data_IF_104192353179
#
_entry.id   IF_104192353179
#
_cell.length_a   1.000
_cell.length_b   1.000
_cell.length_c   1.000
_cell.angle_alpha   90.00
_cell.angle_beta   90.00
_cell.angle_gamma   90.00
#
_symmetry.space_group_name_H-M   'P 1'
#
loop_
_entity.id
_entity.type
_entity.pdbx_description
1 polymer ?
#
# COMPACT_ATOMS: atom_id res chain seq x y z
N UNK A 1 13.13 22.32 -19.30
CA UNK A 1 14.59 22.30 -19.45
C UNK A 1 15.15 23.50 -19.20
N UNK A 2 14.80 24.61 -20.11
CA UNK A 2 15.09 25.94 -20.05
C UNK A 2 15.39 26.50 -19.02
N UNK A 3 14.14 26.40 -18.06
CA UNK A 3 13.83 27.03 -16.59
C UNK A 3 14.75 26.75 -15.37
N UNK A 4 15.28 25.15 -15.50
CA UNK A 4 15.94 24.99 -14.30
C UNK A 4 17.49 25.06 -15.00
N UNK A 5 17.83 25.38 -16.40
CA UNK A 5 19.07 25.53 -16.47
C UNK A 5 19.34 27.34 -16.56
N UNK A 6 18.65 27.80 -15.97
CA UNK A 6 18.11 29.35 -15.67
C UNK A 6 18.13 29.55 -14.54
N UNK A 7 18.14 28.95 -13.69
CA UNK A 7 17.84 28.42 -12.12
C UNK A 7 19.40 28.49 -11.67
N UNK A 8 19.59 27.23 -12.52
CA UNK A 8 21.44 27.01 -12.26
C UNK A 8 22.15 27.64 -12.23
N UNK A 9 22.25 28.63 -13.28
CA UNK A 9 22.77 29.59 -13.88
C UNK A 9 22.66 30.27 -13.08
N UNK A 10 21.77 30.77 -12.51
CA UNK A 10 21.48 31.77 -11.80
C UNK A 10 22.24 31.74 -9.94
N UNK A 11 22.35 30.93 -9.93
CA UNK A 11 23.03 29.99 -8.41
C UNK A 11 24.68 30.59 -8.77
N UNK A 12 24.93 29.95 -9.96
CA UNK A 12 25.90 29.41 -10.41
C UNK A 12 26.94 31.22 -10.35
N UNK A 13 26.06 31.75 -11.20
CA UNK A 13 26.09 33.45 -11.19
C UNK A 13 26.39 33.74 -9.65
N UNK A 14 25.71 33.05 -8.67
CA UNK A 14 25.77 34.40 -7.29
C UNK A 14 26.75 33.34 -6.38
N UNK A 15 27.30 32.20 -6.63
CA UNK A 15 28.43 31.40 -6.18
C UNK A 15 29.54 32.02 -6.48
N UNK A 16 29.77 32.41 -7.69
CA UNK A 16 30.92 32.80 -8.72
C UNK A 16 31.32 33.64 -8.23
N UNK A 17 30.50 34.85 -7.92
CA UNK A 17 30.64 36.84 -7.50
C UNK A 17 30.57 36.70 -6.06
N UNK A 18 30.68 35.89 -5.34
CA UNK A 18 30.83 35.86 -3.69
C UNK A 18 32.05 35.19 -3.51
N UNK A 19 33.63 36.03 -2.66
CA UNK A 19 34.62 35.38 -2.33
C UNK A 19 34.41 34.78 -0.69
N UNK A 20 33.45 34.94 -0.33
CA UNK A 20 33.09 34.28 1.16
C UNK A 20 31.20 33.95 0.62
N UNK A 21 30.75 32.92 1.00
CA UNK A 21 29.43 32.35 1.26
C UNK A 21 28.77 33.17 2.40
N UNK A 22 28.30 34.34 2.06
CA UNK A 22 27.20 34.99 3.66
C UNK A 22 26.11 34.98 2.95
N UNK A 23 25.32 35.53 4.26
CA UNK A 23 23.76 35.18 4.40
C UNK A 23 23.07 36.33 3.52
N UNK A 24 24.00 37.22 2.33
CA UNK A 24 22.93 37.68 1.55
C UNK A 24 23.00 37.21 0.14
N UNK A 25 23.81 36.26 -0.15
CA UNK A 25 24.25 35.44 -0.69
C UNK A 25 23.53 34.21 -0.76
N UNK A 26 23.05 33.80 0.40
CA UNK A 26 21.98 32.55 0.89
C UNK A 26 20.48 33.03 0.59
N UNK A 27 20.16 34.25 1.06
CA UNK A 27 19.16 34.89 0.55
C UNK A 27 18.30 35.03 -0.71
N UNK A 28 19.67 35.14 -1.51
CA UNK A 28 19.52 34.98 -3.02
C UNK A 28 18.92 34.16 -3.65
N UNK A 29 19.89 32.46 -3.14
CA UNK A 29 19.47 31.51 -3.53
C UNK A 29 18.20 31.18 -3.06
N UNK A 30 17.96 31.06 -1.97
CA UNK A 30 16.52 31.12 -1.41
C UNK A 30 15.60 31.67 -1.83
N UNK A 31 15.64 33.27 -2.57
CA UNK A 31 14.63 33.64 -3.23
C UNK A 31 14.73 33.33 -4.66
N UNK A 32 15.67 32.66 -5.01
CA UNK A 32 15.86 32.30 -6.70
C UNK A 32 14.71 30.41 -6.14
N UNK A 33 14.93 29.75 -5.29
CA UNK A 33 14.31 28.67 -5.23
C UNK A 33 12.69 28.93 -5.47
N UNK A 34 12.53 29.49 -4.06
CA UNK A 34 11.26 30.03 -4.14
C UNK A 34 10.38 30.41 -4.95
N UNK A 35 10.68 31.53 -6.20
CA UNK A 35 10.19 31.62 -7.44
C UNK A 35 9.93 30.52 -8.26
N UNK A 36 10.81 29.80 -8.61
CA UNK A 36 11.01 28.62 -9.30
C UNK A 36 10.14 27.58 -8.44
N UNK A 37 9.88 26.92 -7.61
CA UNK A 37 9.09 26.41 -6.93
C UNK A 37 7.36 27.36 -6.40
N UNK A 38 7.06 28.32 -6.38
CA UNK A 38 6.18 29.25 -5.99
C UNK A 38 5.18 30.01 -6.43
N UNK A 39 5.94 30.79 -7.68
CA UNK A 39 5.62 32.02 -8.30
C UNK A 39 4.99 31.93 -9.45
N UNK A 40 3.33 31.89 -9.63
CA UNK A 40 2.26 31.86 -10.69
C UNK A 40 2.95 33.18 -11.67
N UNK A 41 3.00 33.42 -13.13
CA UNK A 41 2.90 34.56 -13.79
C UNK A 41 2.20 33.79 -14.87
N UNK A 42 1.63 35.08 -16.14
CA UNK A 42 1.26 35.21 -16.59
C UNK A 42 1.47 34.68 -18.02
N UNK A 43 2.18 33.51 -18.03
CA UNK A 43 2.69 32.86 -19.43
C UNK A 43 2.81 31.70 -18.98
N UNK A 44 2.41 30.94 -18.17
CA UNK A 44 2.67 29.57 -17.27
C UNK A 44 1.52 28.63 -18.24
N UNK A 45 1.65 27.76 -18.96
CA UNK A 45 0.92 27.28 -19.93
C UNK A 45 0.47 25.91 -19.39
N UNK A 46 -1.16 25.62 -19.35
CA UNK A 46 -1.76 24.51 -18.97
C UNK A 46 -1.03 23.17 -19.52
N UNK A 47 -1.40 21.94 -18.33
CA UNK A 47 -0.65 20.44 -18.84
C UNK A 47 -2.41 20.31 -19.02
N UNK A 48 -2.15 19.02 -20.00
CA UNK A 48 -3.03 18.06 -20.05
C UNK A 48 -2.85 16.71 -19.20
N UNK A 49 -3.71 16.75 -18.60
CA UNK A 49 -3.81 15.45 -17.72
C UNK A 49 -5.02 14.38 -17.44
N UNK A 50 -5.16 12.94 -18.02
CA UNK A 50 -6.51 12.41 -18.64
C UNK A 50 -7.52 13.73 -19.23
N UNK A 51 -7.30 13.78 -20.39
CA UNK A 51 -8.66 14.44 -21.20
C UNK A 51 -8.30 16.27 -20.39
N UNK A 52 -7.78 16.53 -19.19
CA UNK A 52 -8.43 17.82 -18.22
C UNK A 52 -7.39 18.97 -18.59
N UNK A 53 -7.26 20.19 -18.90
CA UNK A 53 -6.04 20.98 -18.99
C UNK A 53 -6.37 21.57 -17.07
N UNK A 54 -5.17 21.44 -16.45
CA UNK A 54 -4.77 22.03 -15.12
C UNK A 54 -3.74 22.67 -15.15
N UNK A 55 -4.02 24.37 -14.59
CA UNK A 55 -3.08 25.32 -14.69
C UNK A 55 -1.96 24.73 -13.64
N UNK A 56 -0.55 24.97 -14.69
CA UNK A 56 0.43 24.84 -13.64
C UNK A 56 0.48 26.40 -12.78
N UNK A 57 0.92 26.24 -11.62
CA UNK A 57 1.38 26.83 -10.43
C UNK A 57 2.83 27.82 -10.27
N UNK A 58 3.69 26.92 -11.10
CA UNK A 58 5.05 27.26 -10.89
C UNK A 58 6.08 26.49 -12.44
N UNK A 59 6.97 26.85 -12.61
CA UNK A 59 8.25 26.72 -13.76
C UNK A 59 8.36 25.14 -13.21
N UNK A 60 8.51 24.55 -11.78
CA UNK A 60 9.04 23.82 -11.39
C UNK A 60 8.20 22.55 -11.70
N UNK A 61 7.18 22.81 -11.13
CA UNK A 61 6.00 21.75 -11.91
C UNK A 61 5.76 21.76 -13.31
N UNK A 62 6.05 22.22 -14.31
CA UNK A 62 6.18 21.90 -15.12
C UNK A 62 7.53 21.33 -15.59
N UNK A 63 8.78 21.78 -15.08
CA UNK A 63 10.09 21.11 -15.08
C UNK A 63 9.66 19.53 -14.44
N UNK A 64 9.22 19.49 -13.62
CA UNK A 64 9.03 18.28 -12.97
C UNK A 64 8.15 17.10 -13.45
N UNK A 65 7.11 17.33 -13.79
CA UNK A 65 5.70 16.47 -14.70
C UNK A 65 6.48 16.18 -16.17
N UNK A 66 7.60 17.34 -16.60
CA UNK A 66 8.36 16.51 -17.75
C UNK A 66 9.37 15.50 -17.42
N UNK A 67 10.24 15.76 -16.45
CA UNK A 67 11.09 14.99 -16.10
C UNK A 67 11.45 14.21 -14.99
N UNK A 68 10.30 14.25 -14.27
CA UNK A 68 10.81 13.15 -12.97
C UNK A 68 10.81 11.90 -13.09
N UNK A 69 10.26 10.71 -14.19
CA UNK A 69 10.66 9.58 -14.32
C UNK A 69 12.25 9.50 -14.25
N UNK A 70 12.61 9.82 -15.39
CA UNK A 70 14.33 10.43 -15.64
C UNK A 70 14.84 10.68 -14.37
N UNK A 71 14.45 11.80 -13.67
CA UNK A 71 15.51 12.23 -12.59
C UNK A 71 15.21 11.05 -11.29
N UNK A 72 14.28 10.32 -11.50
CA UNK A 72 13.83 9.38 -10.28
C UNK A 72 14.69 8.27 -10.64
N UNK A 73 14.59 7.96 -11.88
CA UNK A 73 15.29 6.73 -12.44
C UNK A 73 15.10 5.35 -11.43
N UNK A 74 13.39 5.19 -11.43
CA UNK A 74 13.33 3.87 -10.86
C UNK A 74 13.33 2.58 -11.99
N UNK A 75 13.86 1.94 -11.37
CA UNK A 75 14.56 0.63 -12.03
C UNK A 75 14.19 -1.07 -11.08
N UNK A 76 13.92 -1.87 -11.60
CA UNK A 76 13.33 -3.19 -11.06
C UNK A 76 14.75 -4.03 -11.59
N UNK A 77 14.98 -4.33 -10.49
CA UNK A 77 16.69 -5.15 -9.99
C UNK A 77 15.86 -6.51 -10.00
N UNK A 78 16.30 -7.38 -10.83
CA UNK A 78 15.79 -8.49 -11.71
C UNK A 78 16.38 -9.57 -10.55
N UNK A 79 17.96 -9.36 -9.76
CA UNK A 79 18.50 -9.91 -9.27
C UNK A 79 18.06 -9.76 -8.01
N UNK A 80 17.72 -9.16 -7.61
CA UNK A 80 17.44 -8.77 -6.15
C UNK A 80 15.92 -9.50 -6.63
N UNK A 81 15.01 -9.26 -7.19
CA UNK A 81 13.37 -9.79 -7.28
C UNK A 81 13.68 -11.45 -7.39
N UNK A 82 14.92 -11.93 -7.31
CA UNK A 82 15.00 -13.52 -7.68
C UNK A 82 15.40 -13.81 -6.09
N UNK A 83 16.06 -13.38 -4.93
CA UNK A 83 16.14 -13.24 -3.88
C UNK A 83 15.55 -13.10 -3.13
N UNK A 84 14.45 -12.01 -3.00
CA UNK A 84 12.82 -12.06 -2.75
C UNK A 84 11.76 -13.31 -3.08
N UNK A 85 11.98 -13.61 -4.20
CA UNK A 85 11.20 -14.94 -4.34
C UNK A 85 11.72 -15.94 -3.36
N UNK A 86 12.78 -16.45 -3.31
CA UNK A 86 13.40 -17.23 -2.49
C UNK A 86 12.73 -17.06 -1.29
N UNK A 87 13.54 -15.88 -0.84
CA UNK A 87 12.53 -15.50 0.68
C UNK A 87 11.27 -15.79 0.86
N UNK A 88 10.51 -15.78 0.30
CA UNK A 88 8.90 -15.95 0.00
C UNK A 88 8.53 -16.98 0.13
N UNK A 89 9.14 -17.90 -0.67
CA UNK A 89 9.38 -19.35 -0.54
C UNK A 89 9.85 -20.30 0.39
N UNK A 90 10.63 -19.75 1.18
CA UNK A 90 10.87 -20.14 2.32
C UNK A 90 9.66 -20.00 3.26
N UNK A 91 9.01 -19.05 3.27
CA UNK A 91 7.66 -18.69 4.21
C UNK A 91 6.75 -19.65 3.51
N UNK A 92 6.71 -19.44 2.49
CA UNK A 92 5.32 -20.86 1.70
C UNK A 92 5.86 -21.80 2.30
N UNK A 93 6.61 -22.58 2.50
CA UNK A 93 7.05 -24.04 2.74
C UNK A 93 7.02 -24.10 4.28
N UNK A 94 7.61 -22.93 5.07
CA UNK A 94 7.33 -23.11 6.78
C UNK A 94 6.25 -23.06 7.10
N UNK A 95 5.20 -22.62 6.30
CA UNK A 95 3.52 -22.39 6.58
C UNK A 95 2.26 -23.35 5.92
N UNK A 96 3.62 -23.83 4.99
CA UNK A 96 2.40 -24.52 4.06
C UNK A 96 1.38 -23.62 3.39
N UNK A 97 2.08 -22.50 2.74
CA UNK A 97 1.07 -21.40 2.20
C UNK A 97 0.12 -20.53 3.25
N UNK A 98 -0.11 -20.97 4.10
CA UNK A 98 -0.81 -20.06 4.89
C UNK A 98 -0.40 -18.46 5.60
N UNK A 99 0.67 -18.58 5.40
CA UNK A 99 1.38 -17.06 5.62
C UNK A 99 0.79 -15.76 4.40
N UNK A 100 0.25 -16.07 3.17
CA UNK A 100 -0.39 -15.82 2.23
C UNK A 100 -2.03 -15.76 2.09
N UNK A 101 -2.70 -16.43 3.13
CA UNK A 101 -3.80 -16.26 3.75
C UNK A 101 -4.68 -15.84 4.34
N UNK A 102 -5.32 -14.87 4.24
CA UNK A 102 -6.17 -13.83 5.56
C UNK A 102 -7.28 -14.50 5.84
N UNK A 103 -6.98 -15.15 7.11
CA UNK A 103 -8.60 -15.46 7.90
C UNK A 103 -9.64 -14.01 7.83
N UNK A 104 -10.35 -14.60 6.44
CA UNK A 104 -11.31 -13.57 6.98
C UNK A 104 -13.02 -14.45 7.76
N UNK A 105 -13.23 -12.97 8.79
CA UNK A 105 -14.56 -13.47 8.95
C UNK A 105 -15.47 -13.33 7.92
N UNK A 106 -16.43 -14.65 8.07
CA UNK A 106 -17.35 -14.83 7.28
C UNK A 106 -18.46 -14.65 7.88
N UNK A 107 -18.64 -14.39 8.85
CA UNK A 107 -19.78 -13.74 10.41
C UNK A 107 -21.35 -14.99 9.46
N UNK A 108 -20.48 -16.35 9.42
CA UNK A 108 -21.67 -17.00 9.10
C UNK A 108 -22.40 -17.00 7.68
N UNK A 109 -22.49 -16.26 7.11
CA UNK A 109 -22.81 -15.48 5.71
C UNK A 109 -22.64 -16.66 4.34
N UNK A 110 -23.14 -17.16 3.47
CA UNK A 110 -22.97 -18.01 2.37
C UNK A 110 -22.46 -17.27 1.74
N UNK A 111 -21.55 -18.67 0.79
CA UNK A 111 -20.53 -17.65 -0.66
C UNK A 111 -21.64 -16.17 -1.23
N UNK A 112 -23.07 -16.44 -1.79
CA UNK A 112 -23.94 -15.74 -2.35
C UNK A 112 -24.08 -14.45 -1.65
N UNK A 113 -24.02 -14.47 -0.38
CA UNK A 113 -24.00 -13.21 0.26
C UNK A 113 -23.02 -13.18 0.40
N UNK A 114 -21.85 -13.05 0.96
CA UNK A 114 -20.14 -12.71 0.67
C UNK A 114 -19.91 -11.76 -0.53
N UNK A 115 -20.46 -12.64 -1.64
CA UNK A 115 -20.56 -12.07 -2.97
C UNK A 115 -20.92 -10.79 -3.07
N UNK A 116 -22.57 -10.66 -2.81
CA UNK A 116 -23.98 -9.59 -2.92
C UNK A 116 -22.95 -8.33 -1.92
N UNK A 117 -22.92 -8.63 -0.56
CA UNK A 117 -22.10 -7.30 0.17
C UNK A 117 -21.15 -7.21 -0.42
N UNK A 118 -19.69 -7.77 -0.70
CA UNK A 118 -19.04 -7.52 -1.08
C UNK A 118 -18.48 -6.31 -2.45
N UNK A 119 -19.33 -6.80 -3.83
CA UNK A 119 -19.49 -6.55 -4.65
C UNK A 119 -20.23 -5.41 -5.07
N UNK A 120 -21.10 -5.15 -3.96
CA UNK A 120 -21.98 -3.89 -3.79
C UNK A 120 -21.00 -2.84 -2.71
N UNK A 121 -20.01 -2.65 -2.05
CA UNK A 121 -19.37 -2.16 -1.21
C UNK A 121 -18.13 -1.73 -1.98
N UNK A 122 -17.43 -3.15 -2.65
CA UNK A 122 -15.90 -2.82 -2.68
C UNK A 122 -15.46 -1.49 -3.36
N UNK A 123 -16.77 -0.81 -4.73
CA UNK A 123 -16.46 0.43 -4.93
C UNK A 123 -16.86 1.46 -4.14
N UNK A 124 -17.43 1.28 -2.37
CA UNK A 124 -17.77 2.15 -2.17
C UNK A 124 -16.38 2.41 -0.69
N UNK A 125 -15.99 1.38 -1.04
CA UNK A 125 -14.52 1.38 0.49
C UNK A 125 -13.76 2.09 0.13
N UNK A 126 -13.83 3.48 0.42
CA UNK A 126 -12.60 4.87 0.40
C UNK A 126 -11.14 4.56 0.93
N UNK A 127 -10.41 4.44 1.36
CA UNK A 127 -8.83 4.51 2.19
C UNK A 127 -9.40 3.10 3.50
N UNK A 128 -9.70 1.77 2.95
CA UNK A 128 -10.41 0.70 3.88
C UNK A 128 -11.27 1.08 5.62
N UNK A 129 -12.00 1.61 4.37
CA UNK A 129 -12.91 2.40 5.73
C UNK A 129 -14.15 1.57 6.23
N UNK A 130 -14.50 0.81 5.23
CA UNK A 130 -15.63 -0.22 6.22
C UNK A 130 -15.06 -1.41 6.50
N UNK A 131 -15.47 -1.84 7.61
CA UNK A 131 -15.37 -3.07 8.43
C UNK A 131 -16.40 -4.06 7.58
N UNK A 132 -15.90 -5.17 7.41
CA UNK A 132 -16.57 -6.42 6.45
C UNK A 132 -17.76 -6.71 7.45
N UNK A 133 -17.62 -7.47 9.04
CA UNK A 133 -18.43 -7.64 9.82
C UNK A 133 -18.80 -6.70 10.39
N UNK A 134 -19.23 -5.31 10.44
CA UNK A 134 -19.99 -4.41 10.51
C UNK A 134 -20.63 -4.40 9.36
N UNK A 135 -20.54 -4.17 7.87
CA UNK A 135 -21.15 -4.34 6.91
C UNK A 135 -22.32 -5.59 6.80
N UNK A 136 -21.55 -6.56 7.17
CA UNK A 136 -22.50 -8.07 7.15
C UNK A 136 -23.40 -7.78 8.45
N UNK A 137 -23.11 -7.51 9.34
CA UNK A 137 -24.14 -7.63 10.43
C UNK A 137 -25.42 -6.35 10.26
N UNK A 138 -25.36 -5.24 9.31
CA UNK A 138 -26.42 -4.59 8.35
C UNK A 138 -27.03 -5.42 7.53
N UNK A 139 -26.06 -6.43 6.49
CA UNK A 139 -26.92 -7.19 5.84
C UNK A 139 -27.71 -8.57 6.57
N UNK A 140 -27.56 -9.04 7.86
CA UNK A 140 -28.23 -9.57 8.20
C UNK A 140 -29.40 -9.08 8.34
N UNK A 141 -29.38 -8.03 9.30
CA UNK A 141 -30.64 -7.46 9.95
C UNK A 141 -31.44 -6.94 8.64
N UNK A 142 -31.12 -6.46 7.77
CA UNK A 142 -31.54 -6.20 6.60
C UNK A 142 -31.19 -6.99 4.98
N UNK A 143 -31.16 -7.98 4.55
CA UNK A 143 -31.05 -8.19 3.24
C UNK A 143 -31.63 -7.78 2.24
N UNK A 144 -32.67 -6.95 2.77
CA UNK A 144 -32.97 -6.41 0.81
C UNK A 144 -32.19 -4.85 0.95
N UNK A 145 -32.28 -4.60 1.86
CA UNK A 145 -30.55 -3.50 1.61
C UNK A 145 -29.94 -4.01 0.38
N UNK A 146 -29.22 -4.84 0.39
CA UNK A 146 -28.17 -5.37 -0.74
C UNK A 146 -29.32 -6.15 -2.12
N UNK A 147 -30.18 -5.60 -2.31
CA UNK A 147 -31.04 -6.52 -3.24
C UNK A 147 -30.22 -5.14 -4.72
N UNK A 148 -30.26 -5.71 -5.78
CA UNK A 148 -29.93 -4.66 -6.78
C UNK A 148 -31.07 -3.99 -7.54
N UNK A 149 -32.54 -4.33 -7.69
CA UNK A 149 -32.89 -3.41 -7.88
C UNK A 149 -33.18 -2.44 -7.02
N UNK A 150 -33.23 -2.77 -5.59
CA UNK A 150 -33.39 -1.41 -4.27
C UNK A 150 -32.44 -0.46 -4.61
N UNK A 151 -31.26 -0.82 -4.47
CA UNK A 151 -29.84 0.05 -4.58
C UNK A 151 -29.96 1.14 -5.83
N UNK A 152 -30.34 0.09 -7.15
CA UNK A 152 -30.23 1.20 -8.18
C UNK A 152 -31.40 1.95 -8.09
N UNK A 153 -32.97 1.87 -7.49
CA UNK A 153 -33.72 2.61 -7.30
C UNK A 153 -33.67 3.76 -6.23
N UNK A 154 -32.80 3.19 -5.07
CA UNK A 154 -32.81 4.14 -4.16
C UNK A 154 -30.94 3.93 -3.66
N UNK A 155 -30.38 4.48 -4.54
CA UNK A 155 -28.68 4.21 -4.01
C UNK A 155 -28.24 5.17 -3.12
N UNK A 156 -28.74 6.31 -2.93
CA UNK A 156 -28.90 7.16 -1.56
C UNK A 156 -29.39 6.76 0.04
N UNK A 157 -30.00 6.01 -0.20
CA UNK A 157 -30.74 5.00 0.80
C UNK A 157 -29.56 3.90 1.04
N UNK A 158 -29.00 3.41 0.81
CA UNK A 158 -28.27 2.49 0.03
C UNK A 158 -27.07 2.81 0.83
N UNK A 159 -26.18 4.18 0.24
CA UNK A 159 -25.55 4.89 1.06
C UNK A 159 -25.49 5.26 2.51
N UNK A 160 -26.37 5.95 2.88
CA UNK A 160 -26.78 5.58 4.06
C UNK A 160 -26.87 4.53 5.51
N UNK A 161 -27.33 3.15 4.94
CA UNK A 161 -27.12 1.98 5.50
C UNK A 161 -25.69 1.91 5.41
N UNK A 162 -24.92 2.30 4.46
CA UNK A 162 -23.36 1.61 4.99
C UNK A 162 -22.91 2.58 6.03
N UNK A 163 -23.45 3.52 6.32
CA UNK A 163 -22.72 4.59 6.98
C UNK A 163 -22.23 5.71 6.72
N UNK A 164 -21.73 6.15 5.53
CA UNK A 164 -20.42 6.81 4.49
C UNK A 164 -21.33 7.79 3.92
N UNK A 165 -22.35 8.33 4.23
CA UNK A 165 -23.40 9.47 3.77
C UNK A 165 -22.81 11.14 4.26
N UNK A 166 -22.11 11.12 5.15
CA UNK A 166 -21.36 12.26 5.64
C UNK A 166 -20.20 12.91 5.53
N UNK A 167 -19.61 11.13 4.20
CA UNK A 167 -18.12 11.38 4.01
C UNK A 167 -18.04 12.04 2.78
N UNK A 168 -16.96 13.12 1.74
CA UNK A 168 -16.99 13.76 0.75
C UNK A 168 -16.99 12.21 -0.40
N UNK A 169 -17.55 13.54 -1.38
CA UNK A 169 -18.36 13.11 -2.04
C UNK A 169 -19.13 11.81 -2.49
N UNK A 170 -20.18 12.29 -2.14
CA UNK A 170 -21.60 11.34 -1.72
C UNK A 170 -22.21 11.26 -3.41
N UNK A 171 -22.65 12.50 -4.21
CA UNK A 171 -22.64 12.46 -5.55
C UNK A 171 -22.16 11.17 -6.05
N UNK A 172 -21.01 10.82 -5.69
CA UNK A 172 -20.45 9.59 -6.83
C UNK A 172 -20.56 8.66 -6.35
N UNK A 173 -20.16 8.21 -4.66
CA UNK A 173 -21.11 7.39 -4.01
C UNK A 173 -22.73 6.50 -4.42
N UNK A 174 -23.16 7.25 -5.03
CA UNK A 174 -24.72 7.48 -5.01
C UNK A 174 -24.52 6.75 -6.37
N UNK A 175 -23.84 7.24 -7.14
CA UNK A 175 -23.66 6.88 -8.95
C UNK A 175 -23.17 5.80 -9.25
N UNK A 176 -21.74 5.24 -7.92
CA UNK A 176 -20.98 4.04 -8.31
C UNK A 176 -22.00 3.12 -7.76
N UNK A 177 -22.95 2.83 -6.81
CA UNK A 177 -23.77 2.01 -6.28
C UNK A 177 -24.85 1.52 -6.95
N UNK A 178 -25.54 2.71 -7.75
CA UNK A 178 -26.30 2.54 -8.70
C UNK A 178 -25.72 1.99 -9.90
N UNK A 179 -24.71 2.54 -10.30
CA UNK A 179 -24.09 1.81 -11.14
C UNK A 179 -23.71 0.41 -11.46
N UNK A 180 -23.34 -0.02 -10.40
CA UNK A 180 -22.75 -1.34 -10.26
C UNK A 180 -24.08 -2.81 -10.12
N UNK A 181 -25.28 -2.15 -9.51
CA UNK A 181 -26.39 -2.93 -9.39
C UNK A 181 -27.05 -2.78 -10.77
N UNK A 182 -26.60 -1.56 -11.59
CA UNK A 182 -27.56 -2.01 -13.04
C UNK A 182 -26.55 -2.67 -13.43
N UNK A 183 -24.94 -2.70 -13.56
CA UNK A 183 -24.46 -3.40 -14.16
C UNK A 183 -24.55 -5.64 -14.18
N UNK A 184 -25.05 -5.66 -12.41
CA UNK A 184 -25.64 -6.69 -12.73
C UNK A 184 -26.78 -7.02 -13.37
N UNK A 185 -27.67 -6.43 -12.67
CA UNK A 185 -29.33 -6.42 -13.65
C UNK A 185 -28.97 -6.70 -15.30
N UNK A 186 -28.28 -5.78 -15.77
CA UNK A 186 -28.07 -5.92 -17.17
C UNK A 186 -27.47 -7.81 -17.67
N UNK A 187 -26.81 -7.62 -16.75
CA UNK A 187 -26.06 -9.06 -17.35
C UNK A 187 -27.39 -10.12 -16.43
N UNK A 188 -28.60 -10.02 -16.19
CA UNK A 188 -29.43 -10.66 -16.02
C UNK A 188 -29.25 -11.97 -14.92
N UNK A 189 -28.32 -11.89 -14.25
CA UNK A 189 -27.69 -12.84 -13.03
C UNK A 189 -27.52 -12.14 -11.68
N UNK A 190 -27.55 -13.30 -10.73
CA UNK A 190 -27.26 -12.75 -8.96
C UNK A 190 -25.37 -12.38 -9.54
N UNK A 191 -24.97 -11.70 -8.11
CA UNK A 191 -23.70 -11.29 -7.88
C UNK A 191 -23.20 -12.50 -8.29
N UNK A 192 -23.24 -13.48 -7.28
CA UNK A 192 -22.26 -14.87 -7.35
C UNK A 192 -21.96 -15.03 -8.92
N UNK A 193 -23.33 -15.27 -9.94
CA UNK A 193 -23.32 -15.71 -11.02
C UNK A 193 -22.75 -15.25 -12.36
N UNK A 194 -22.34 -13.92 -11.79
CA UNK A 194 -21.52 -12.85 -12.45
C UNK A 194 -20.19 -13.34 -13.48
N UNK A 195 -19.28 -13.90 -12.54
CA UNK A 195 -18.11 -14.38 -13.03
C UNK A 195 -18.70 -15.71 -14.46
N UNK A 196 -19.75 -16.31 -14.43
CA UNK A 196 -20.30 -17.06 -15.41
C UNK A 196 -20.27 -16.42 -16.85
N UNK A 197 -21.20 -14.96 -16.73
CA UNK A 197 -21.15 -14.63 -17.95
C UNK A 197 -20.07 -13.71 -18.58
N UNK A 198 -18.70 -14.13 -17.56
CA UNK A 198 -17.60 -13.79 -18.23
C UNK A 198 -16.83 -15.07 -18.33
N UNK A 199 -17.13 -16.68 -18.75
CA UNK A 199 -16.45 -17.53 -19.29
C UNK A 199 -15.55 -18.05 -17.61
N UNK A 200 -16.09 -17.59 -16.21
CA UNK A 200 -15.45 -17.95 -15.43
C UNK A 200 -14.26 -17.61 -15.38
N UNK A 201 -13.31 -16.66 -16.73
CA UNK A 201 -12.44 -16.01 -16.39
C UNK A 201 -12.43 -14.46 -15.47
N UNK A 202 -11.50 -14.26 -14.66
CA UNK A 202 -11.74 -13.27 -13.69
C UNK A 202 -11.25 -12.17 -14.33
N UNK A 203 -10.06 -12.15 -15.28
CA UNK A 203 -9.63 -11.57 -16.23
C UNK A 203 -10.08 -10.91 -16.96
N UNK A 204 -11.32 -11.28 -17.26
CA UNK A 204 -12.63 -10.92 -18.21
C UNK A 204 -12.83 -10.05 -17.38
N UNK A 205 -13.95 -10.24 -16.25
CA UNK A 205 -15.05 -9.93 -15.38
C UNK A 205 -14.30 -8.64 -14.78
N UNK A 206 -12.53 -8.57 -14.51
CA UNK A 206 -12.15 -7.24 -14.42
C UNK A 206 -11.82 -6.14 -15.21
N UNK A 207 -11.50 -6.70 -16.20
CA UNK A 207 -11.38 -5.81 -17.33
C UNK A 207 -13.04 -4.48 -18.07
N UNK A 208 -14.33 -6.06 -17.57
CA UNK A 208 -15.70 -5.01 -17.76
C UNK A 208 -16.30 -4.53 -16.17
N UNK A 209 -15.55 -4.84 -15.25
CA UNK A 209 -15.70 -3.85 -13.89
C UNK A 209 -14.77 -2.76 -13.62
N UNK A 210 -13.78 -2.57 -14.99
CA UNK A 210 -12.97 -1.49 -15.15
C UNK A 210 -13.68 -0.31 -16.00
N UNK A 211 -13.71 -1.08 -17.14
CA UNK A 211 -14.66 -0.29 -18.53
C UNK A 211 -15.73 0.18 -18.16
N UNK A 212 -16.66 -0.10 -17.11
CA UNK A 212 -18.18 0.31 -17.17
C UNK A 212 -17.60 1.57 -15.88
N UNK A 213 -16.61 2.19 -15.25
CA UNK A 213 -16.62 3.47 -15.05
C UNK A 213 -17.31 3.51 -13.88
N UNK A 214 -17.61 2.69 -12.76
CA UNK A 214 -18.66 2.06 -11.82
C UNK A 214 -18.16 2.47 -10.29
N UNK A 215 -16.90 2.93 -10.78
CA UNK A 215 -16.31 3.36 -9.19
C UNK A 215 -15.05 1.98 -8.98
N UNK A 216 -14.87 1.23 -10.00
CA UNK A 216 -14.08 0.14 -9.47
C UNK A 216 -13.12 0.19 -10.52
N UNK A 217 -11.71 0.68 -9.99
CA UNK A 217 -10.22 0.90 -10.64
C UNK A 217 -9.71 -0.11 -10.51
N UNK A 218 -8.96 -0.71 -11.04
CA UNK A 218 -7.72 -1.92 -11.55
C UNK A 218 -7.46 -2.16 -10.33
N UNK A 219 -7.15 -1.72 -9.32
CA UNK A 219 -6.91 -1.69 -7.67
C UNK A 219 -8.13 -2.39 -7.18
N UNK A 220 -9.10 -1.86 -7.02
CA UNK A 220 -10.42 -2.02 -6.07
C UNK A 220 -10.90 -3.26 -6.92
N UNK A 221 -10.93 -3.64 -8.22
CA UNK A 221 -11.28 -4.92 -9.31
C UNK A 221 -10.44 -5.70 -8.63
N UNK A 222 -9.21 -5.95 -8.36
CA UNK A 222 -8.09 -7.15 -8.73
C UNK A 222 -8.12 -7.25 -6.76
N UNK A 223 -8.32 -6.16 -5.94
CA UNK A 223 -8.70 -6.54 -4.53
C UNK A 223 -10.22 -7.82 -4.48
N UNK A 224 -11.08 -7.35 -4.80
CA UNK A 224 -12.71 -7.75 -5.44
C UNK A 224 -12.22 -9.56 -5.74
N UNK A 225 -11.68 -9.19 -6.62
CA UNK A 225 -11.61 -10.49 -7.72
C UNK A 225 -10.54 -12.21 -6.53
N UNK A 226 -9.71 -10.96 -6.17
CA UNK A 226 -8.86 -11.69 -5.25
C UNK A 226 -9.68 -12.47 -3.63
N UNK A 227 -10.57 -11.33 -3.25
CA UNK A 227 -11.48 -11.88 -2.14
C UNK A 227 -12.16 -12.78 -2.70
N UNK A 228 -12.65 -13.02 -3.62
CA UNK A 228 -13.89 -14.08 -4.36
C UNK A 228 -12.94 -15.43 -4.32
N UNK A 229 -11.71 -15.39 -4.67
CA UNK A 229 -10.98 -16.61 -4.83
C UNK A 229 -10.63 -16.85 -3.32
N UNK A 230 -10.22 -16.24 -2.73
CA UNK A 230 -9.37 -16.87 -1.11
C UNK A 230 -10.33 -16.93 -0.45
N UNK A 231 -11.96 -16.51 -0.34
CA UNK A 231 -12.80 -16.85 0.37
C UNK A 231 -13.61 -18.42 -0.22
N UNK A 232 -13.15 -18.69 -1.30
CA UNK A 232 -13.61 -20.01 -2.16
C UNK A 232 -15.06 -19.59 -2.05
N UNK A 233 -15.85 -18.72 -2.27
CA UNK A 233 -16.58 -17.57 -3.50
C UNK A 233 -16.65 -18.31 -4.44
N UNK A 234 -15.90 -18.08 -5.47
CA UNK A 234 -15.68 -18.61 -6.83
C UNK A 234 -14.33 -19.61 -6.80
N UNK A 235 -15.00 -20.60 -7.73
CA UNK A 235 -14.20 -22.35 -7.57
C UNK A 235 -14.21 -22.46 -9.29
N UNK A 236 -13.31 -23.55 -9.53
CA UNK A 236 -12.84 -23.79 -11.22
C UNK A 236 -12.79 -22.44 -11.95
N UNK A 237 -12.13 -21.57 -12.09
CA UNK A 237 -11.65 -20.34 -12.49
C UNK A 237 -10.73 -20.19 -13.45
N UNK A 238 -10.53 -19.33 -14.22
CA UNK A 238 -9.79 -19.41 -15.19
C UNK A 238 -8.95 -17.50 -15.19
N UNK A 239 -7.77 -17.33 -15.55
CA UNK A 239 -7.26 -16.36 -15.49
C UNK A 239 -6.81 -15.34 -13.84
N UNK A 240 -6.69 -16.56 -13.25
CA UNK A 240 -6.45 -15.69 -12.12
C UNK A 240 -4.79 -15.40 -11.81
N UNK A 241 -4.27 -15.81 -12.52
CA UNK A 241 -2.33 -15.49 -12.70
C UNK A 241 -2.38 -14.23 -13.38
N UNK A 242 -3.53 -13.60 -13.64
CA UNK A 242 -2.76 -12.30 -14.45
C UNK A 242 -3.79 -10.85 -13.38
N UNK A 243 -4.16 -11.38 -12.07
CA UNK A 243 -4.45 -10.42 -11.54
C UNK A 243 -3.10 -9.89 -10.55
N UNK A 244 -2.79 -8.73 -10.36
CA UNK A 244 -1.48 -7.78 -9.75
C UNK A 244 -1.48 -7.89 -8.24
N UNK A 245 -0.54 -7.81 -8.04
CA UNK A 245 -0.26 -7.57 -6.15
C UNK A 245 -0.98 -6.15 -6.48
N UNK A 246 -1.86 -5.20 -5.02
CA UNK A 246 -2.59 -4.62 -5.12
C UNK A 246 -2.00 -3.80 -4.32
N UNK A 247 -1.28 -2.75 -5.43
CA UNK A 247 0.26 -1.55 -4.68
C UNK A 247 -0.66 -0.46 -3.86
N UNK A 248 0.09 -0.27 -3.18
CA UNK A 248 0.14 0.86 -2.30
C UNK A 248 0.84 1.04 -1.22
N UNK A 249 0.87 2.56 -0.05
CA UNK A 249 1.96 3.03 0.21
C UNK A 249 3.29 1.92 0.87
N UNK A 250 2.61 0.75 1.57
CA UNK A 250 3.44 0.13 2.47
C UNK A 250 3.89 -0.55 1.22
N UNK A 251 3.59 -1.53 0.16
CA UNK A 251 4.18 -2.56 -0.40
C UNK A 251 5.17 -1.69 -1.85
N UNK A 252 5.13 -0.28 -1.71
CA UNK A 252 5.87 0.37 -2.34
C UNK A 252 7.05 0.53 -1.33
N UNK A 253 7.15 0.88 0.05
CA UNK A 253 8.36 0.79 1.15
C UNK A 253 8.50 -0.37 1.18
N UNK A 254 8.32 -1.57 0.58
CA UNK A 254 8.74 -2.19 0.98
C UNK A 254 9.90 -2.96 -0.21
N UNK A 255 9.13 -2.76 -0.95
CA UNK A 255 9.85 -2.76 -2.41
C UNK A 255 10.76 -1.96 -3.15
N UNK A 256 10.88 -1.00 -1.85
CA UNK A 256 12.13 -0.14 -2.11
C UNK A 256 13.04 -0.32 -1.35
N UNK A 257 12.84 -0.78 0.10
CA UNK A 257 13.79 -1.36 1.04
C UNK A 257 14.37 -2.35 1.25
N UNK A 258 13.60 -3.81 0.00
CA UNK A 258 14.30 -4.61 -0.09
C UNK A 258 15.24 -4.30 -1.51
N UNK A 259 14.97 -3.46 -2.28
CA UNK A 259 16.13 -2.95 -3.48
C UNK A 259 15.27 -3.77 -4.58
N UNK A 260 14.09 -4.02 -4.80
CA UNK A 260 13.29 -4.72 -5.97
C UNK A 260 12.94 -3.32 -6.94
N UNK A 261 12.72 -2.59 -6.15
CA UNK A 261 12.97 -0.77 -6.45
C UNK A 261 13.82 -0.43 -6.23
N UNK A 262 14.92 0.32 -7.53
CA UNK A 262 15.66 1.31 -6.80
C UNK A 262 15.20 2.99 -7.55
N UNK A 263 15.88 3.61 -7.20
CA UNK A 263 16.12 4.90 -7.55
C UNK A 263 17.52 5.68 -7.77
N UNK A 264 17.76 6.51 -8.65
CA UNK A 264 18.72 7.14 -9.33
C UNK A 264 19.44 8.10 -7.78
N UNK A 265 18.24 8.55 -7.54
CA UNK A 265 18.15 9.58 -6.07
C UNK A 265 17.67 9.00 -4.81
N UNK A 266 18.01 9.51 -3.77
CA UNK A 266 17.07 9.53 -2.21
C UNK A 266 16.02 9.97 -2.53
N UNK A 267 14.76 8.96 -2.20
CA UNK A 267 13.60 9.85 -2.00
C UNK A 267 13.34 10.16 -0.36
N UNK A 268 12.98 11.56 -0.40
CA UNK A 268 12.48 11.70 1.54
C UNK A 268 10.90 11.19 1.50
N UNK A 269 10.48 10.64 2.99
CA UNK A 269 9.43 9.80 3.11
C UNK A 269 7.94 11.34 2.39
N UNK A 270 8.32 12.50 2.18
CA UNK A 270 6.97 13.02 1.82
C UNK A 270 7.21 13.19 0.18
N UNK A 271 8.02 12.72 -0.45
CA UNK A 271 8.07 12.42 -1.91
C UNK A 271 6.94 12.25 -2.67
N UNK A 272 5.96 10.99 -1.80
CA UNK A 272 4.70 10.54 -2.16
C UNK A 272 3.76 11.09 -2.58
N UNK A 273 3.83 12.37 -1.06
CA UNK A 273 2.69 13.35 -0.96
C UNK A 273 3.16 14.30 -1.91
N UNK A 274 4.09 15.05 -2.18
CA UNK A 274 4.40 16.30 -3.21
C UNK A 274 3.57 16.21 -4.57
N UNK A 275 3.18 15.09 -5.34
CA UNK A 275 2.63 15.43 -6.53
C UNK A 275 2.31 13.90 -7.09
N UNK A 276 0.97 14.10 -7.43
CA UNK A 276 -0.07 12.83 -8.01
C UNK A 276 0.56 11.36 -8.96
N UNK A 277 1.50 12.45 -10.06
CA UNK A 277 1.85 11.74 -11.30
C UNK A 277 2.87 10.74 -10.80
N UNK A 278 3.69 10.95 -9.35
CA UNK A 278 4.96 10.21 -9.03
C UNK A 278 4.17 8.56 -8.66
N UNK A 279 3.34 9.10 -7.99
CA UNK A 279 2.57 7.92 -7.22
C UNK A 279 2.41 6.84 -8.23
N UNK A 280 1.26 7.59 -9.46
CA UNK A 280 1.00 6.68 -10.45
C UNK A 280 1.96 5.77 -11.15
N UNK A 281 3.00 6.56 -11.20
CA UNK A 281 4.61 5.93 -11.80
C UNK A 281 4.95 4.71 -10.50
N UNK A 282 5.42 5.25 -9.64
CA UNK A 282 5.56 4.12 -8.42
C UNK A 282 4.59 2.94 -8.40
N UNK A 283 3.50 3.37 -8.23
CA UNK A 283 2.54 2.52 -8.40
C UNK A 283 2.92 1.29 -9.35
N UNK A 284 2.50 1.67 -11.03
CA UNK A 284 2.80 1.10 -11.79
C UNK A 284 4.25 0.22 -11.96
N UNK A 285 5.28 0.78 -11.24
CA UNK A 285 6.64 0.27 -11.19
C UNK A 285 6.27 -1.47 -10.35
N UNK A 286 5.74 -0.54 -8.82
CA UNK A 286 5.82 -1.29 -8.01
C UNK A 286 4.89 -2.96 -8.56
N UNK A 287 3.86 -2.50 -8.71
CA UNK A 287 3.01 -4.02 -9.23
C UNK A 287 4.03 -4.47 -10.06
N UNK A 288 4.42 -4.50 -11.24
CA UNK A 288 5.71 -5.07 -12.10
C UNK A 288 6.73 -5.79 -11.46
N UNK A 289 7.20 -4.53 -10.43
CA UNK A 289 8.48 -5.29 -9.96
C UNK A 289 7.49 -6.97 -8.71
N UNK A 290 6.64 -6.58 -8.35
CA UNK A 290 5.79 -8.07 -7.80
C UNK A 290 5.64 -8.93 -8.53
N UNK A 291 4.97 -8.61 -9.82
CA UNK A 291 4.92 -9.62 -10.75
C UNK A 291 6.11 -10.40 -11.08
N UNK A 292 7.59 -9.77 -11.30
CA UNK A 292 8.44 -9.94 -11.35
C UNK A 292 8.97 -11.04 -10.36
N UNK A 293 8.85 -10.40 -9.34
CA UNK A 293 9.49 -11.69 -8.25
C UNK A 293 8.54 -12.68 -8.34
N UNK A 294 6.60 -13.17 -8.46
CA UNK A 294 5.98 -14.10 -8.36
C UNK A 294 6.37 -14.90 -9.58
N UNK A 295 7.09 -14.49 -11.11
CA UNK A 295 7.53 -15.20 -12.12
C UNK A 295 8.65 -16.11 -11.79
N UNK A 296 9.77 -15.19 -11.15
CA UNK A 296 10.87 -15.82 -10.56
C UNK A 296 10.67 -17.39 -9.81
N UNK A 297 9.94 -16.83 -8.96
CA UNK A 297 9.54 -17.31 -7.74
C UNK A 297 8.54 -18.89 -8.52
N UNK A 298 7.30 -18.75 -9.57
CA UNK A 298 6.86 -19.83 -9.99
C UNK A 298 8.13 -20.61 -10.94
N UNK A 299 9.10 -20.02 -11.60
CA UNK A 299 10.28 -20.75 -12.63
C UNK A 299 11.26 -21.34 -11.96
N UNK A 300 11.52 -20.69 -10.44
CA UNK A 300 12.43 -21.49 -9.27
C UNK A 300 11.64 -22.85 -8.43
N UNK A 301 10.26 -22.71 -8.61
CA UNK A 301 9.56 -23.62 -7.52
C UNK A 301 8.22 -23.79 -8.00
N UNK A 302 8.23 -24.16 -9.12
CA UNK A 302 6.97 -24.31 -10.43
C UNK A 302 5.78 -25.23 -9.02
N UNK A 303 5.66 -25.94 -8.30
CA UNK A 303 4.87 -26.57 -7.37
C UNK A 303 4.83 -26.29 -6.10
N UNK A 304 5.36 -25.01 -6.09
CA UNK A 304 5.79 -24.85 -4.24
C UNK A 304 5.15 -22.82 -4.54
N UNK A 305 4.52 -22.46 -5.18
CA UNK A 305 4.41 -21.01 -5.43
C UNK A 305 2.49 -20.51 -5.24
N UNK A 306 2.57 -19.64 -5.10
CA UNK A 306 1.17 -18.88 -5.30
C UNK A 306 0.51 -18.99 -6.56
N UNK A 307 -0.72 -19.46 -6.83
CA UNK A 307 -1.33 -19.48 -8.14
C UNK A 307 -1.49 -17.85 -8.79
N UNK A 308 -1.29 -17.10 -7.99
CA UNK A 308 -1.30 -15.51 -8.59
C UNK A 308 -0.25 -14.71 -8.13
N UNK A 309 -0.09 -13.71 -8.34
CA UNK A 309 0.86 -12.55 -7.75
C UNK A 309 0.32 -11.49 -6.74
N UNK A 310 -1.36 -11.53 -6.62
CA UNK A 310 -1.85 -11.02 -6.02
C UNK A 310 -2.00 -11.57 -4.34
N UNK A 311 -1.92 -12.54 -4.65
CA UNK A 311 -2.02 -13.20 -2.97
C UNK A 311 -0.64 -12.82 -2.55
N UNK A 312 0.37 -12.27 -3.22
CA UNK A 312 1.89 -12.29 -1.82
C UNK A 312 1.35 -10.65 -1.30
N UNK A 313 0.01 -10.00 -1.34
CA UNK A 313 0.19 -8.25 -1.30
C UNK A 313 -0.26 -8.46 0.40
N UNK A 314 -1.08 -9.87 0.71
CA UNK A 314 -1.78 -10.01 2.17
C UNK A 314 0.07 -10.01 3.28
N UNK A 315 0.59 -11.37 2.96
CA UNK A 315 1.78 -11.00 3.68
C UNK A 315 2.69 -10.05 3.39
N UNK A 316 2.93 -9.59 2.66
CA UNK A 316 4.06 -8.13 2.34
C UNK A 316 3.00 -7.07 3.10
N UNK A 317 1.74 -6.41 3.07
CA UNK A 317 1.25 -5.66 3.23
C UNK A 317 0.86 -5.97 4.96
N UNK A 318 0.73 -7.06 5.21
CA UNK A 318 -0.12 -7.16 6.70
C UNK A 318 1.04 -7.91 7.65
N UNK A 319 2.00 -8.06 6.96
CA UNK A 319 3.10 -8.93 7.97
C UNK A 319 4.21 -7.98 7.81
N UNK A 320 4.40 -8.04 6.94
CA UNK A 320 5.76 -7.39 6.85
C UNK A 320 5.41 -5.67 7.03
N UNK A 321 4.63 -5.10 6.38
CA UNK A 321 4.37 -3.57 6.65
C UNK A 321 4.03 -3.53 7.95
N UNK A 322 3.34 -3.74 8.20
CA UNK A 322 2.06 -3.48 9.66
C UNK A 322 3.11 -4.24 10.86
N UNK A 323 3.55 -5.43 10.54
CA UNK A 323 3.88 -6.04 12.10
C UNK A 323 5.32 -6.14 12.38
N UNK A 324 6.28 -5.76 10.85
CA UNK A 324 7.84 -5.85 11.31
C UNK A 324 8.70 -4.51 10.57
N UNK A 325 7.78 -3.78 9.85
CA UNK A 325 8.47 -2.70 9.12
C UNK A 325 7.88 -1.37 9.57
N UNK A 326 7.50 -1.64 10.15
CA UNK A 326 6.57 -0.17 11.36
C UNK A 326 7.49 0.37 12.55
N UNK A 327 7.39 1.22 13.30
CA UNK A 327 7.57 2.09 14.36
C UNK A 327 7.49 1.42 15.33
N UNK A 328 7.37 0.20 16.25
CA UNK A 328 6.96 -0.71 17.31
C UNK A 328 8.07 -1.46 18.30
N UNK A 329 9.02 -0.93 18.06
CA UNK A 329 10.49 -1.21 18.73
C UNK A 329 10.54 -0.07 19.40
N UNK A 330 10.65 0.10 21.05
CA UNK A 330 10.20 1.00 21.78
C UNK A 330 11.81 0.96 22.56
N UNK A 331 12.40 2.33 22.23
CA UNK A 331 13.95 1.97 22.98
C UNK A 331 13.48 2.93 24.22
N UNK A 332 13.88 2.46 25.43
CA UNK A 332 13.74 3.03 27.33
C UNK A 332 14.94 3.68 27.33
N UNK A 333 15.17 4.57 27.94
CA UNK A 333 15.96 5.09 28.60
C UNK A 333 15.30 5.27 30.59
N UNK A 334 16.33 4.38 31.51
CA UNK A 334 16.16 4.67 32.59
C UNK A 334 16.62 6.07 33.08
N UNK A 335 15.47 6.52 34.20
CA UNK A 335 15.71 7.44 35.09
C UNK A 335 17.01 7.66 35.83
N UNK A 336 17.30 7.04 36.24
CA UNK A 336 18.43 7.27 37.54
C UNK A 336 19.63 6.92 37.49
N UNK A 337 20.05 5.80 36.48
CA UNK A 337 20.96 4.66 36.14
C UNK A 337 21.77 4.59 35.11
N UNK A 338 20.75 5.79 33.79
CA UNK A 338 21.10 5.71 32.18
C UNK A 338 21.18 4.20 31.56
N UNK A 339 20.38 3.66 31.78
CA UNK A 339 20.30 2.11 31.29
C UNK A 339 19.29 2.55 30.31
N UNK A 340 19.98 1.85 28.92
CA UNK A 340 19.14 1.99 27.64
C UNK A 340 19.02 0.36 27.24
N UNK A 341 17.31 0.35 27.15
CA UNK A 341 16.87 -1.13 26.66
C UNK A 341 15.59 -0.92 25.74
N UNK A 342 15.41 -2.27 24.81
CA UNK A 342 14.17 -2.35 23.85
C UNK A 342 13.27 -2.86 24.67
N UNK A 343 12.04 -2.96 24.30
CA UNK A 343 10.73 -3.70 24.64
C UNK A 343 9.66 -3.37 23.24
N UNK A 344 8.86 -4.05 23.49
CA UNK A 344 8.08 -4.31 22.18
C UNK A 344 6.62 -3.42 22.14
N UNK A 345 6.74 -2.98 23.12
CA UNK A 345 5.22 -1.97 23.80
C UNK A 345 5.81 -0.60 24.69
N UNK A 346 5.34 0.76 24.16
CA UNK A 346 5.38 1.90 25.16
C UNK A 346 5.24 2.03 26.26
N UNK A 347 4.01 0.68 26.58
CA UNK A 347 3.64 0.44 27.89
C UNK A 347 4.61 0.32 29.09
N UNK A 348 5.29 -0.37 28.87
CA UNK A 348 6.75 -0.14 30.10
C UNK A 348 6.87 0.63 30.61
N UNK A 349 6.68 0.51 32.09
CA UNK A 349 7.17 1.62 32.44
C UNK A 349 8.40 1.38 34.02
N UNK A 350 9.08 -0.09 33.95
CA UNK A 350 9.94 0.08 35.13
C UNK A 350 11.57 -0.46 34.08
N UNK A 351 12.40 0.28 34.53
CA UNK A 351 13.72 -0.75 34.02
C UNK A 351 13.89 -1.98 34.25
N UNK A 352 14.13 -2.76 32.78
CA UNK A 352 14.02 -4.33 32.74
C UNK A 352 15.31 -4.49 33.14
N UNK A 353 16.14 -3.88 32.82
CA UNK A 353 17.85 -4.02 33.55
C UNK A 353 17.95 -3.91 35.30
N UNK A 354 17.63 -3.08 35.62
CA UNK A 354 17.46 -2.66 37.13
C UNK A 354 16.76 -3.81 38.29
N UNK A 355 15.81 -4.12 37.46
CA UNK A 355 14.72 -5.33 38.22
C UNK A 355 15.41 -6.61 37.45
N UNK A 356 16.53 -6.83 36.98
CA UNK A 356 16.69 -8.16 37.05
C UNK A 356 18.11 -7.83 37.97
N UNK A 357 18.66 -7.05 38.18
CA UNK A 357 19.40 -6.75 39.50
C UNK A 357 18.97 -6.31 40.34
N UNK A 358 17.75 -6.79 40.59
CA UNK A 358 17.16 -6.65 41.95
C UNK A 358 16.40 -4.99 42.62
N UNK A 359 16.33 -4.08 41.96
CA UNK A 359 16.18 -3.11 41.98
C UNK A 359 14.92 -2.57 42.13
N UNK A 360 13.82 -2.75 42.21
CA UNK A 360 12.28 -2.40 42.39
C UNK A 360 12.08 -0.42 41.79
N UNK A 361 11.24 -0.70 41.27
CA UNK A 361 10.21 0.40 40.96
C UNK A 361 11.38 1.85 40.39
N UNK A 362 12.10 1.31 39.70
CA UNK A 362 12.80 2.24 38.98
C UNK A 362 12.28 2.72 37.37
N UNK A 363 11.78 4.15 37.40
CA UNK A 363 10.69 4.30 36.02
C UNK A 363 12.16 4.51 34.76
N UNK A 364 11.37 4.58 33.59
CA UNK A 364 11.80 4.46 32.26
C UNK A 364 11.10 5.50 31.65
N UNK A 365 11.72 5.93 30.85
CA UNK A 365 10.92 6.85 29.68
C UNK A 365 11.32 6.26 28.06
N UNK A 366 10.31 6.57 26.99
CA UNK A 366 10.37 6.29 25.58
C UNK A 366 11.79 7.35 25.08
N UNK A 367 12.58 6.88 24.69
CA UNK A 367 13.81 7.82 23.73
C UNK A 367 13.58 7.93 22.00
N UNK A 368 13.38 7.03 21.68
CA UNK A 368 12.89 6.33 20.29
C UNK A 368 11.92 5.29 20.06
N UNK A 369 11.57 5.18 18.89
CA UNK A 369 10.76 3.99 18.46
C UNK A 369 11.27 3.39 17.07
N UNK A 370 11.70 2.40 16.70
CA UNK A 370 12.41 2.19 15.84
C UNK A 370 11.77 0.69 14.94
N UNK A 371 12.16 0.36 13.68
CA UNK A 371 11.47 -1.06 13.03
C UNK A 371 12.28 -2.39 13.41
N UNK A 372 11.58 -3.17 13.80
CA UNK A 372 12.11 -4.27 14.70
C UNK A 372 13.03 -4.84 13.33
N UNK A 373 12.56 -4.84 12.07
CA UNK A 373 13.16 -5.56 11.02
C UNK A 373 14.60 -4.48 10.62
N UNK A 374 15.22 -3.33 11.32
CA UNK A 374 16.32 -2.67 11.13
C UNK A 374 17.18 -2.72 12.54
N UNK A 375 16.41 -3.38 13.33
CA UNK A 375 17.59 -3.55 14.99
C UNK A 375 17.68 -4.87 15.08
N UNK A 376 19.35 -5.05 15.63
CA UNK A 376 19.74 -6.10 15.91
C UNK A 376 19.00 -7.03 17.18
N UNK A 377 18.39 -6.05 18.56
CA UNK A 377 17.27 -6.72 18.47
C UNK A 377 16.05 -6.85 18.18
N UNK A 378 15.55 -6.99 17.22
CA UNK A 378 13.96 -6.88 16.25
C UNK A 378 13.20 -7.82 16.75
N UNK A 379 14.05 -9.15 17.17
CA UNK A 379 13.49 -10.40 17.26
C UNK A 379 12.45 -10.12 18.89
N UNK A 380 12.57 -8.94 19.72
CA UNK A 380 12.08 -8.51 20.63
C UNK A 380 10.19 -8.22 20.61
N UNK A 381 10.43 -7.04 19.41
CA UNK A 381 8.70 -7.07 18.79
C UNK A 381 8.47 -7.99 18.22
N UNK A 382 9.36 -8.91 17.06
CA UNK A 382 8.76 -9.63 15.86
C UNK A 382 7.87 -11.21 16.41
N UNK A 383 8.69 -11.48 17.49
CA UNK A 383 7.71 -12.54 18.81
C UNK A 383 6.79 -12.30 18.99
N UNK A 384 6.52 -10.86 19.37
CA UNK A 384 5.40 -10.24 19.79
C UNK A 384 3.92 -9.93 19.19
N UNK A 385 4.66 -10.38 17.86
CA UNK A 385 3.16 -9.85 16.78
C UNK A 385 2.44 -10.76 16.55
N UNK A 386 1.18 -10.65 15.90
CA UNK A 386 0.19 -11.54 15.81
C UNK A 386 0.97 -12.62 14.91
N UNK A 387 0.99 -12.72 13.51
CA UNK A 387 1.81 -13.16 12.93
C UNK A 387 2.52 -14.21 13.71
N UNK A 388 3.48 -13.79 14.08
CA UNK A 388 4.60 -15.20 14.96
C UNK A 388 3.87 -15.65 15.82
N UNK A 389 2.64 -15.18 16.92
CA UNK A 389 2.43 -15.67 17.96
C UNK A 389 1.16 -17.09 17.55
N UNK A 390 0.94 -16.49 16.30
CA UNK A 390 -0.36 -17.64 15.71
C UNK A 390 0.96 -19.06 15.17
N UNK A 391 1.63 -18.82 14.93
CA UNK A 391 2.84 -19.80 14.55
C UNK A 391 3.05 -20.71 15.60
N UNK A 392 2.99 -21.83 15.68
CA UNK A 392 3.88 -23.31 15.91
C UNK A 392 5.27 -22.42 16.29
N UNK A 393 5.39 -23.00 17.98
CA UNK A 393 6.59 -22.51 18.39
C UNK A 393 7.83 -22.80 18.05
N UNK A 394 7.98 -24.44 17.38
CA UNK A 394 9.07 -24.10 16.48
C UNK A 394 9.59 -23.56 15.10
N UNK A 395 8.50 -22.91 14.60
CA UNK A 395 7.91 -22.33 13.32
C UNK A 395 8.16 -20.81 13.48
N UNK A 396 8.41 -20.08 14.69
CA UNK A 396 8.34 -18.75 15.18
C UNK A 396 9.70 -18.09 14.54
N UNK A 397 9.06 -17.15 13.65
CA UNK A 397 9.93 -16.07 12.71
C UNK A 397 10.54 -15.48 14.13
N UNK A 398 11.85 -15.15 14.50
CA UNK A 398 13.07 -14.38 14.89
C UNK A 398 13.67 -13.23 14.09
N UNK A 399 13.60 -12.83 12.67
CA UNK A 399 13.60 -11.76 12.30
C UNK A 399 12.97 -11.52 11.12
N UNK A 400 12.53 -10.45 10.60
CA UNK A 400 12.02 -9.96 9.24
C UNK A 400 12.65 -11.24 8.00
N UNK A 401 11.93 -11.63 7.44
CA UNK A 401 12.20 -12.57 6.14
C UNK A 401 13.01 -11.73 4.90
N UNK A 402 12.77 -10.57 4.42
CA UNK A 402 13.76 -9.73 4.45
C UNK A 402 15.49 -8.94 4.23
N UNK A 403 15.05 -9.70 6.24
CA UNK A 403 16.58 -8.28 6.59
C UNK A 403 17.90 -8.72 6.08
N UNK A 404 18.15 -9.89 5.37
CA UNK A 404 19.31 -10.11 4.65
C UNK A 404 19.29 -9.42 3.55
N UNK A 405 18.24 -9.06 2.69
CA UNK A 405 18.26 -9.02 1.26
C UNK A 405 18.55 -7.63 1.84
N UNK A 406 17.39 -6.71 2.51
CA UNK A 406 17.63 -5.30 2.66
C UNK A 406 18.94 -4.57 3.59
N UNK A 407 19.92 -5.23 4.08
CA UNK A 407 21.08 -4.97 4.43
C UNK A 407 21.94 -4.58 3.33
N UNK A 408 21.49 -5.08 2.07
CA UNK A 408 22.41 -4.67 1.18
C UNK A 408 21.86 -3.71 0.00
N UNK A 409 20.74 -2.75 0.43
CA UNK A 409 20.46 -2.26 -0.45
C UNK A 409 19.92 -0.92 0.48
N UNK A 410 20.59 -0.72 1.56
CA UNK A 410 20.23 0.76 2.56
C UNK A 410 20.83 1.84 1.82
N UNK A 411 19.75 2.38 0.93
CA UNK A 411 20.10 3.59 0.26
C UNK A 411 18.88 4.28 0.79
N UNK A 412 18.60 4.96 2.09
CA UNK A 412 17.36 5.10 2.85
C UNK A 412 17.73 5.90 4.49
#
# INVERSE_FOLDING_TARGET
>A
MNEFNNLVNAIKGIMEASTTFDIYAARKIVQLINKFQNTRYGGIVSIEVLEKEYANFSDFLKFWHNNYEQIIGCEINDSVCEKVAVALHDIYSLTGGNAFKKDWNRNGLSNEDICRIKLFTANQDFRDSLDFKEISDKFIDDPSSFDERIIADDPEQFVMTLGISQRSLTDKRNQYAKGIASFVMEHGCSPIELIKCFDNDVSKLRDALIECNIGYGKKTADMFIRDMVMLGVWKDIFGFEKIDVASNVNTIKIALRTGILTTAIPLESDFFDIFCNQYEYFDNLNTKAWRKVWEKWRALFPKETLESPCLIDYFTHEVIGQQFCVDNLAIFQCNDFGHVFRWHSIMNRTCQICYKEGRLNVKTHVIAKIRPCADPEGEIAILESKFVKDLPKEKKLKNCPFYNICSEHYTL
#
